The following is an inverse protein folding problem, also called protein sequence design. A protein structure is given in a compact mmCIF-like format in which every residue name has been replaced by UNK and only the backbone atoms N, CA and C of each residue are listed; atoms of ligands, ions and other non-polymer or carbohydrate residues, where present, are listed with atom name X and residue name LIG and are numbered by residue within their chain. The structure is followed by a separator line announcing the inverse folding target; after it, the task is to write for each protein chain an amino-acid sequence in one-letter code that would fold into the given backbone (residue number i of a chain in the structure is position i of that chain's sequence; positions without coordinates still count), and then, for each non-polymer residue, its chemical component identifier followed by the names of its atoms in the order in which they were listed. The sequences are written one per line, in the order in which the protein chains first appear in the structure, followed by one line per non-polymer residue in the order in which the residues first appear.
data_IF_660177495713
#
_entry.id   IF_660177495713
#
_cell.length_a   1.000
_cell.length_b   1.000
_cell.length_c   1.000
_cell.angle_alpha   90.00
_cell.angle_beta   90.00
_cell.angle_gamma   90.00
#
_symmetry.space_group_name_H-M   'P 1'
#
loop_
_entity.id
_entity.type
_entity.pdbx_description
1 polymer ?
#
# COMPACT_ATOMS: atom_id res chain seq x y z
N UNK A 1 -3.45 -17.36 19.42
CA UNK A 1 -2.08 -16.32 19.27
C UNK A 1 -1.91 -15.61 20.54
N UNK A 2 -1.11 -15.05 21.02
CA UNK A 2 -0.99 -13.84 21.89
C UNK A 2 -1.51 -12.64 21.47
N UNK A 3 -2.24 -11.63 22.39
CA UNK A 3 -2.98 -10.42 21.33
C UNK A 3 -1.36 -9.40 22.22
N UNK A 4 -0.95 -8.98 20.62
CA UNK A 4 0.22 -8.58 21.16
C UNK A 4 -0.50 -6.60 22.03
N UNK A 5 -0.07 -6.36 23.37
CA UNK A 5 0.30 -5.08 23.24
C UNK A 5 0.03 -3.82 22.58
N UNK A 6 -0.45 -3.00 22.60
CA UNK A 6 -0.44 -1.53 21.53
C UNK A 6 0.33 -0.76 22.18
N UNK A 7 1.30 -0.72 23.36
CA UNK A 7 1.94 0.33 23.75
C UNK A 7 3.03 0.18 23.45
N UNK A 8 3.60 -1.35 23.49
CA UNK A 8 4.88 -1.66 22.73
C UNK A 8 4.92 -2.32 21.35
N UNK A 9 3.72 -2.51 20.59
CA UNK A 9 3.44 -2.74 19.19
C UNK A 9 1.94 -2.29 18.67
N UNK A 10 2.63 -1.00 18.54
CA UNK A 10 1.30 -0.01 17.88
C UNK A 10 0.82 -0.15 16.30
N UNK A 11 -0.39 -0.65 15.88
CA UNK A 11 -1.07 -0.41 14.90
C UNK A 11 -0.49 1.00 13.43
N UNK A 12 0.00 -0.18 12.86
CA UNK A 12 0.13 0.55 11.41
C UNK A 12 -0.38 0.41 10.54
N UNK A 13 -0.73 2.17 10.09
CA UNK A 13 -1.27 2.38 8.91
C UNK A 13 -0.51 2.87 7.51
N UNK A 14 -0.35 2.28 6.81
CA UNK A 14 0.29 3.07 5.24
C UNK A 14 -0.92 3.01 4.68
N UNK A 15 -1.23 4.30 3.87
CA UNK A 15 -2.20 5.06 3.39
C UNK A 15 -1.45 5.90 2.24
N UNK A 16 -1.87 4.95 0.68
CA UNK A 16 -1.07 5.26 -0.21
C UNK A 16 -2.23 6.10 -0.92
N UNK A 17 -2.03 7.78 -1.48
CA UNK A 17 -3.09 7.81 -2.62
C UNK A 17 -2.00 8.54 -4.15
N UNK A 18 -2.98 7.65 -5.10
CA UNK A 18 -2.36 7.57 -6.25
C UNK A 18 -2.65 9.10 -7.08
N UNK A 19 -0.95 9.75 -7.33
CA UNK A 19 -1.31 10.19 -8.06
C UNK A 19 -1.12 11.71 -7.60
N UNK A 20 -0.68 12.14 -6.71
CA UNK A 20 -0.40 13.44 -6.07
C UNK A 20 0.78 13.63 -5.46
N UNK A 21 1.05 14.99 -6.12
CA UNK A 21 2.32 15.14 -5.53
C UNK A 21 2.19 16.43 -4.17
N UNK A 22 3.05 16.85 -3.42
CA UNK A 22 2.94 17.58 -2.20
C UNK A 22 2.27 18.36 -2.42
N UNK A 23 2.54 19.48 -3.47
CA UNK A 23 1.70 20.63 -3.77
C UNK A 23 -0.01 20.50 -4.37
N UNK A 24 0.22 19.45 -4.50
CA UNK A 24 -1.29 19.46 -5.03
C UNK A 24 -2.29 18.49 -3.62
N UNK A 25 -1.62 17.60 -2.89
CA UNK A 25 -2.19 17.72 -1.53
C UNK A 25 -2.58 18.70 -0.44
N UNK A 26 -1.70 19.26 -0.58
CA UNK A 26 -2.03 20.86 0.23
C UNK A 26 -2.70 21.69 -0.12
N UNK A 27 -2.95 21.38 -1.55
CA UNK A 27 -4.19 22.67 -2.27
C UNK A 27 -5.41 21.83 -2.51
N UNK A 28 -5.51 20.83 -2.50
CA UNK A 28 -6.53 19.70 -2.74
C UNK A 28 -7.56 19.11 -1.48
N UNK A 29 -6.89 19.45 -0.28
CA UNK A 29 -6.95 18.64 0.77
C UNK A 29 -6.54 19.73 2.05
N UNK A 30 -6.87 20.44 2.12
CA UNK A 30 -5.60 21.93 2.98
C UNK A 30 -7.14 20.99 4.87
N UNK A 31 -7.77 20.58 4.94
CA UNK A 31 -7.97 20.07 5.82
C UNK A 31 -7.44 19.02 6.41
N UNK A 32 -7.29 17.98 5.47
CA UNK A 32 -6.66 16.53 5.72
C UNK A 32 -4.95 17.27 6.44
N UNK A 33 -4.53 17.86 5.50
CA UNK A 33 -3.36 18.43 6.02
C UNK A 33 -3.57 18.78 7.34
N UNK A 34 -4.01 19.56 7.40
CA UNK A 34 -4.55 20.24 9.06
C UNK A 34 -4.37 19.60 9.94
N UNK A 35 -5.29 18.60 9.89
CA UNK A 35 -5.73 17.52 11.06
C UNK A 35 -4.60 17.00 11.31
N UNK A 36 -3.65 16.73 9.61
CA UNK A 36 -2.59 15.40 10.41
C UNK A 36 -1.46 16.76 11.09
N UNK A 37 -1.17 17.74 10.50
CA UNK A 37 0.11 18.48 10.82
C UNK A 37 -0.33 18.98 12.49
N UNK A 38 -1.86 19.57 12.69
CA UNK A 38 -1.96 20.24 13.56
C UNK A 38 -2.87 19.53 15.16
N UNK A 39 -3.46 18.36 14.50
CA UNK A 39 -4.35 17.72 15.41
C UNK A 39 -3.67 16.23 15.48
N UNK A 40 -2.83 15.67 14.90
CA UNK A 40 -2.15 14.24 14.92
C UNK A 40 -0.13 14.76 14.98
N UNK A 41 -0.15 15.94 15.65
CA UNK A 41 1.29 16.33 15.39
C UNK A 41 2.24 15.61 14.54
N UNK A 42 1.38 15.21 13.58
CA UNK A 42 2.35 14.33 11.76
C UNK A 42 3.66 15.36 11.33
N UNK A 43 4.51 14.22 11.27
CA UNK A 43 5.96 15.11 10.74
C UNK A 43 6.04 15.08 9.61
N UNK A 44 6.09 16.39 8.45
CA UNK A 44 6.06 16.58 7.14
C UNK A 44 7.72 16.09 6.64
N UNK A 45 7.80 14.93 5.71
CA UNK A 45 9.08 15.05 4.70
C UNK A 45 9.05 15.82 3.94
N UNK A 46 9.31 17.46 4.18
CA UNK A 46 9.57 17.86 2.76
C UNK A 46 10.64 17.66 1.53
N UNK A 47 11.57 16.74 1.75
CA UNK A 47 12.79 16.45 0.81
C UNK A 47 12.44 15.39 0.94
N UNK A 48 11.71 14.22 0.47
CA UNK A 48 10.63 12.99 0.39
C UNK A 48 10.97 13.17 -1.30
N UNK A 49 11.65 12.49 -1.91
CA UNK A 49 11.56 11.80 -3.08
C UNK A 49 11.01 10.35 -3.70
N UNK A 50 10.05 10.32 -4.50
CA UNK A 50 9.64 9.52 -5.37
C UNK A 50 11.25 8.62 -5.82
N UNK A 51 11.22 7.38 -6.36
CA UNK A 51 12.62 6.79 -6.76
C UNK A 51 12.38 6.06 -7.65
N UNK A 52 10.81 6.18 -8.84
CA UNK A 52 10.89 5.75 -9.82
C UNK A 52 9.66 6.44 -10.73
N UNK A 53 9.47 6.05 -11.87
CA UNK A 53 8.34 7.23 -12.55
C UNK A 53 6.74 6.84 -12.19
N UNK A 54 6.62 5.33 -11.95
CA UNK A 54 5.19 5.32 -12.10
C UNK A 54 5.36 4.11 -11.21
N UNK A 55 3.57 4.14 -10.01
CA UNK A 55 3.29 4.01 -8.89
C UNK A 55 3.88 2.40 -8.60
N UNK A 56 4.72 1.23 -8.83
CA UNK A 56 5.01 0.39 -9.17
C UNK A 56 6.15 0.47 -8.04
N UNK A 57 7.54 1.08 -9.03
CA UNK A 57 8.75 1.51 -8.80
C UNK A 57 8.58 1.53 -7.51
N UNK A 58 7.86 2.99 -7.22
CA UNK A 58 7.97 3.42 -5.60
C UNK A 58 7.38 2.27 -4.29
N UNK A 59 6.34 1.75 -5.17
CA UNK A 59 6.13 0.89 -4.02
C UNK A 59 7.18 -0.56 -3.86
N UNK A 60 8.02 -0.69 -4.87
CA UNK A 60 8.93 -1.37 -4.71
C UNK A 60 9.78 -1.26 -3.17
N UNK A 61 10.38 0.04 -3.79
CA UNK A 61 11.73 1.01 -2.40
C UNK A 61 11.09 0.69 -1.34
N UNK A 62 9.80 1.45 -0.86
CA UNK A 62 8.87 1.72 -0.35
C UNK A 62 8.90 0.21 0.38
N UNK A 63 8.10 -0.89 0.16
CA UNK A 63 8.07 -1.78 1.01
C UNK A 63 8.94 -3.17 0.98
N UNK A 64 9.58 -3.05 -0.01
CA UNK A 64 10.58 -4.43 -0.24
C UNK A 64 12.14 -3.29 0.02
N UNK A 65 12.28 -2.84 -0.52
CA UNK A 65 13.71 -2.05 -0.14
C UNK A 65 14.61 -2.08 -1.10
N UNK A 66 14.08 -2.32 -2.95
CA UNK A 66 14.95 -2.67 -3.90
C UNK A 66 14.26 -2.19 -4.82
N UNK A 67 15.35 -1.36 -5.23
CA UNK A 67 14.65 -0.24 -6.33
C UNK A 67 14.46 -1.03 -7.80
N UNK A 68 13.50 -0.88 -8.91
CA UNK A 68 13.17 -1.66 -10.29
C UNK A 68 13.54 -1.09 -11.49
N UNK A 69 14.11 0.35 -11.51
CA UNK A 69 14.35 1.22 -12.06
C UNK A 69 15.62 1.97 -11.54
N UNK A 70 16.60 2.17 -12.71
CA UNK A 70 17.57 2.91 -12.70
C UNK A 70 17.40 4.57 -11.67
N UNK A 71 18.26 4.52 -10.92
CA UNK A 71 18.23 6.42 -10.19
C UNK A 71 18.74 7.14 -11.23
N UNK A 72 18.57 8.37 -12.46
CA UNK A 72 18.79 8.84 -13.09
C UNK A 72 19.52 10.32 -11.59
N UNK A 73 20.44 10.56 -12.34
CA UNK A 73 21.23 11.82 -11.38
C UNK A 73 22.15 12.32 -12.11
N UNK A 74 21.92 12.75 -13.35
CA UNK A 74 22.92 13.03 -14.47
C UNK A 74 22.52 14.50 -14.08
N UNK A 75 21.36 15.06 -14.13
CA UNK A 75 21.06 16.58 -13.43
C UNK A 75 21.63 17.32 -12.76
N UNK A 76 22.23 16.62 -11.63
CA UNK A 76 23.38 16.63 -10.75
C UNK A 76 24.71 16.26 -10.76
N UNK A 77 25.11 16.14 -12.15
CA UNK A 77 26.32 15.83 -12.48
C UNK A 77 26.94 14.54 -11.69
N UNK A 78 25.85 13.73 -11.11
CA UNK A 78 26.12 12.27 -10.16
C UNK A 78 25.99 11.47 -11.31
N UNK A 79 26.90 10.36 -10.88
CA UNK A 79 26.47 8.85 -11.91
C UNK A 79 24.80 8.25 -11.58
N UNK A 80 24.64 7.74 -12.43
CA UNK A 80 23.19 6.70 -12.45
C UNK A 80 23.56 6.16 -11.51
N UNK A 81 22.85 5.83 -10.51
CA UNK A 81 22.61 4.04 -9.67
C UNK A 81 21.45 3.00 -10.45
N UNK A 82 22.33 2.11 -10.81
CA UNK A 82 21.33 0.75 -11.43
C UNK A 82 20.27 0.39 -10.82
N UNK A 83 19.22 -0.17 -11.10
CA UNK A 83 18.32 -0.83 -10.34
C UNK A 83 18.80 -2.30 -9.88
N UNK A 84 18.57 -2.40 -8.37
CA UNK A 84 18.69 -3.83 -7.70
C UNK A 84 17.76 -5.17 -8.42
N UNK A 85 16.88 -5.47 -9.08
CA UNK A 85 16.11 -6.15 -9.56
C UNK A 85 15.53 -5.38 -10.90
N UNK A 86 16.40 -5.91 -12.20
CA UNK A 86 15.74 -5.79 -13.41
C UNK A 86 14.34 -5.91 -14.00
N UNK A 87 13.70 -5.96 -14.38
CA UNK A 87 12.33 -6.34 -15.09
C UNK A 87 12.31 -8.06 -15.38
N UNK A 88 13.23 -8.25 -15.74
CA UNK A 88 13.33 -9.91 -16.17
C UNK A 88 13.43 -10.60 -15.05
N UNK A 89 14.13 -10.47 -13.83
CA UNK A 89 14.32 -10.86 -12.63
C UNK A 89 13.15 -10.75 -11.68
N UNK A 90 12.35 -9.39 -11.84
CA UNK A 90 11.27 -9.52 -11.29
C UNK A 90 10.13 -10.05 -11.29
N UNK A 91 9.85 -9.84 -12.95
CA UNK A 91 8.71 -10.92 -13.25
C UNK A 91 8.58 -12.74 -13.40
N UNK A 92 10.18 -13.08 -13.35
CA UNK A 92 10.40 -14.27 -13.91
C UNK A 92 10.41 -15.31 -12.71
N UNK A 93 10.41 -14.38 -11.36
CA UNK A 93 10.67 -15.15 -10.15
C UNK A 93 9.79 -15.03 -9.10
N UNK A 94 9.20 -15.91 -8.50
CA UNK A 94 8.33 -15.59 -7.26
C UNK A 94 9.51 -14.69 -5.97
N UNK A 95 8.57 -13.89 -5.59
CA UNK A 95 9.45 -13.25 -4.80
C UNK A 95 9.12 -12.93 -3.41
N UNK A 96 8.73 -14.43 -2.63
CA UNK A 96 8.58 -14.65 -1.62
C UNK A 96 10.07 -14.83 -0.51
N UNK A 97 11.42 -15.11 -1.23
CA UNK A 97 12.57 -14.94 -0.75
C UNK A 97 13.16 -13.93 -0.09
N UNK A 98 11.96 -12.51 -0.80
CA UNK A 98 12.79 -11.22 -0.35
C UNK A 98 11.92 -10.65 1.08
N UNK A 99 12.40 -9.48 1.62
CA UNK A 99 11.83 -8.70 2.06
C UNK A 99 10.37 -7.88 2.06
N UNK A 100 9.64 -8.27 2.51
CA UNK A 100 8.39 -7.43 2.65
C UNK A 100 8.18 -7.22 3.68
N UNK A 101 7.77 -5.68 3.97
CA UNK A 101 7.63 -5.13 5.12
C UNK A 101 6.07 -5.66 5.90
N UNK A 102 5.24 -5.73 5.49
CA UNK A 102 3.82 -6.58 5.97
C UNK A 102 3.98 -7.95 6.58
N UNK A 103 4.87 -8.82 5.97
CA UNK A 103 5.08 -10.43 6.08
C UNK A 103 6.05 -10.09 7.44
N UNK A 104 6.57 -8.92 7.27
CA UNK A 104 7.56 -8.88 8.38
C UNK A 104 6.64 -8.53 9.96
N UNK A 105 6.13 -7.55 9.51
CA UNK A 105 4.88 -7.60 10.54
C UNK A 105 3.88 -8.81 10.98
N UNK A 106 3.71 -9.43 9.90
CA UNK A 106 2.38 -10.77 10.25
C UNK A 106 3.46 -11.81 11.16
N UNK A 107 4.86 -12.12 10.46
CA UNK A 107 6.10 -12.74 11.59
C UNK A 107 5.78 -12.28 12.88
N UNK A 108 5.84 -11.51 13.38
CA UNK A 108 5.83 -10.58 14.85
C UNK A 108 4.87 -10.66 15.05
N UNK A 109 4.18 -11.49 14.52
CA UNK A 109 2.36 -11.60 15.16
C UNK A 109 1.19 -10.51 15.41
N UNK A 110 1.66 -8.86 14.43
CA UNK A 110 0.73 -8.75 13.34
C UNK A 110 -0.51 -9.19 12.88
N UNK A 111 -1.56 -8.66 12.71
CA UNK A 111 -2.39 -8.80 11.36
C UNK A 111 -2.51 -8.22 10.83
N UNK A 112 -2.46 -8.22 9.29
CA UNK A 112 -1.87 -7.83 8.34
C UNK A 112 -3.35 -7.57 7.02
N UNK A 113 -3.45 -6.24 6.96
CA UNK A 113 -4.30 -6.15 5.49
C UNK A 113 -4.14 -5.27 4.18
N UNK A 114 -4.15 -5.76 3.25
CA UNK A 114 -4.08 -4.77 1.83
C UNK A 114 -4.95 -4.46 1.35
N UNK A 115 -5.34 -3.47 1.20
CA UNK A 115 -6.37 -3.19 -0.07
C UNK A 115 -5.87 -2.00 -1.13
N UNK A 116 -6.43 -2.32 -2.18
CA UNK A 116 -6.11 -1.97 -3.67
C UNK A 116 -7.17 -1.29 -4.23
N UNK A 117 -7.19 -0.14 -5.10
CA UNK A 117 -8.66 -0.16 -6.09
C UNK A 117 -8.07 -0.09 -7.35
N UNK A 118 -6.78 -0.59 -7.85
CA UNK A 118 -6.14 -1.15 -8.95
C UNK A 118 -6.53 -2.19 -9.65
N UNK A 119 -6.81 -2.80 -10.47
CA UNK A 119 -6.09 -4.21 -11.34
C UNK A 119 -4.98 -5.24 -10.82
N UNK A 120 -3.75 -3.86 -11.26
CA UNK A 120 -2.75 -4.31 -11.41
C UNK A 120 -2.22 -3.83 -9.99
N UNK A 121 -1.11 -4.52 -9.20
CA UNK A 121 -0.90 -3.89 -7.53
C UNK A 121 0.59 -4.01 -7.65
N UNK A 122 1.02 -4.07 -7.05
CA UNK A 122 3.01 -3.83 -6.42
C UNK A 122 3.26 -5.81 -6.60
N UNK A 123 2.64 -6.14 -6.54
CA UNK A 123 2.58 -8.61 -6.54
C UNK A 123 2.02 -8.79 -7.33
N UNK A 124 1.01 -7.91 -7.89
CA UNK A 124 0.01 -8.93 -8.73
C UNK A 124 -0.35 -8.14 -10.11
N UNK A 125 0.97 -8.25 -11.03
CA UNK A 125 1.43 -7.47 -11.90
C UNK A 125 1.23 -8.55 -13.01
N UNK A 126 0.45 -7.50 -13.77
CA UNK A 126 0.36 -8.53 -15.83
C UNK A 126 1.53 -9.00 -15.84
N UNK A 127 1.72 -10.61 -16.14
CA UNK A 127 3.03 -10.92 -16.51
C UNK A 127 3.89 -11.13 -15.81
N UNK A 128 4.15 -10.99 -14.62
CA UNK A 128 4.51 -11.17 -13.38
C UNK A 128 4.68 -12.37 -12.44
N UNK A 129 4.91 -12.84 -12.31
CA UNK A 129 4.58 -14.03 -11.08
C UNK A 129 4.20 -13.54 -9.85
N UNK A 130 4.98 -12.28 -9.00
CA UNK A 130 4.25 -12.19 -7.75
C UNK A 130 4.89 -12.67 -6.56
N UNK A 131 3.86 -13.66 -5.67
CA UNK A 131 3.82 -14.53 -4.81
C UNK A 131 3.48 -16.04 -5.20
N UNK A 132 4.00 -16.38 -4.88
CA UNK A 132 3.78 -17.33 -4.75
C UNK A 132 2.46 -18.07 -3.63
N UNK A 133 2.55 -17.84 -2.39
CA UNK A 133 1.48 -18.44 -1.57
C UNK A 133 0.88 -17.09 -0.86
N UNK A 134 0.05 -16.52 -0.69
CA UNK A 134 -0.60 -15.53 0.28
C UNK A 134 -0.13 -15.05 1.33
N UNK A 135 0.10 -14.01 1.76
CA UNK A 135 1.17 -13.79 2.68
C UNK A 135 0.81 -12.77 3.94
N UNK A 136 -0.51 -12.07 3.41
CA UNK A 136 -1.19 -11.25 4.68
C UNK A 136 -2.37 -12.34 5.10
N UNK A 137 -3.04 -11.62 5.84
CA UNK A 137 -4.39 -12.46 6.63
C UNK A 137 -5.92 -11.92 5.74
N UNK A 138 -5.54 -10.55 5.55
CA UNK A 138 -6.46 -10.13 4.85
C UNK A 138 -6.31 -9.26 3.92
N UNK A 139 -6.98 -9.17 2.47
CA UNK A 139 -7.05 -9.12 0.83
C UNK A 139 -7.65 -8.62 0.58
N UNK A 140 -8.44 -7.40 0.46
CA UNK A 140 -9.15 -6.35 -0.32
C UNK A 140 -9.42 -7.21 -1.50
N UNK A 141 -8.53 -7.65 -2.48
CA UNK A 141 -8.35 -7.71 -4.43
C UNK A 141 -8.84 -8.75 -4.38
N UNK A 142 -9.64 -10.05 -3.79
CA UNK A 142 -10.84 -10.57 -4.08
C UNK A 142 -11.89 -10.29 -4.33
N UNK A 143 -12.44 -9.52 -3.40
CA UNK A 143 -13.70 -8.43 -3.65
C UNK A 143 -13.45 -7.34 -4.79
N UNK A 144 -12.64 -7.02 -5.07
CA UNK A 144 -12.32 -6.04 -5.94
C UNK A 144 -12.64 -6.47 -7.50
N UNK A 145 -11.87 -7.63 -7.66
CA UNK A 145 -12.26 -8.72 -9.00
C UNK A 145 -13.41 -8.92 -9.04
N UNK A 146 -14.08 -9.89 -8.36
CA UNK A 146 -15.52 -10.25 -8.35
C UNK A 146 -16.45 -9.19 -8.86
N UNK A 147 -16.17 -7.64 -7.71
CA UNK A 147 -17.24 -6.71 -8.26
C UNK A 147 -16.78 -6.29 -9.81
N UNK A 148 -15.73 -6.38 -10.21
CA UNK A 148 -15.48 -5.48 -11.70
C UNK A 148 -15.85 -7.06 -12.60
N UNK A 149 -15.71 -8.18 -12.19
CA UNK A 149 -16.67 -8.87 -13.17
C UNK A 149 -17.67 -9.14 -13.48
N UNK A 150 -18.07 -9.26 -12.22
CA UNK A 150 -19.86 -8.81 -11.98
C UNK A 150 -20.74 -7.83 -12.37
N UNK A 151 -22.15 -7.85 -13.31
CA UNK A 151 -22.84 -6.75 -13.65
C UNK A 151 -23.77 -6.63 -12.46
N UNK A 152 -24.10 -7.45 -11.92
CA UNK A 152 -24.94 -7.32 -10.75
C UNK A 152 -24.04 -6.57 -8.96
N UNK A 153 -23.05 -7.57 -9.32
CA UNK A 153 -22.25 -7.15 -7.92
C UNK A 153 -21.81 -5.04 -8.10
N UNK A 154 -21.63 -5.10 -9.36
CA UNK A 154 -21.33 -3.70 -9.39
C UNK A 154 -22.20 -2.86 -9.77
N UNK A 155 -23.48 -3.00 -10.24
CA UNK A 155 -24.47 -2.07 -10.08
C UNK A 155 -24.79 -2.27 -8.33
N UNK A 156 -24.71 -3.45 -7.39
CA UNK A 156 -25.08 -3.19 -6.42
C UNK A 156 -24.15 -2.46 -5.44
N UNK A 157 -22.66 -2.78 -5.04
CA UNK A 157 -21.79 -2.46 -4.56
C UNK A 157 -20.81 -0.49 -5.39
N UNK A 158 -21.11 -0.42 -6.87
CA UNK A 158 -20.52 0.73 -6.91
C UNK A 158 -21.77 1.52 -7.78
N UNK A 159 -21.95 1.43 -8.91
CA UNK A 159 -22.71 1.82 -9.87
C UNK A 159 -24.01 2.81 -9.50
N UNK A 160 -25.05 1.77 -8.64
CA UNK A 160 -26.23 1.73 -8.55
C UNK A 160 -26.71 2.67 -7.24
N UNK A 161 -25.33 2.69 -6.61
CA UNK A 161 -25.30 3.18 -5.06
C UNK A 161 -24.90 4.84 -4.62
N UNK A 162 -24.41 5.19 -5.76
CA UNK A 162 -23.40 6.59 -5.66
C UNK A 162 -22.11 5.92 -5.08
N UNK A 163 -21.58 4.74 -4.90
CA UNK A 163 -20.15 4.73 -3.84
C UNK A 163 -19.08 4.32 -4.75
N UNK A 164 -17.88 4.73 -4.78
CA UNK A 164 -16.67 4.66 -5.62
C UNK A 164 -15.89 2.92 -5.14
N UNK A 165 -15.12 3.00 -5.76
CA UNK A 165 -13.91 1.89 -5.02
C UNK A 165 -13.78 1.50 -3.76
N UNK A 166 -13.00 3.33 -3.76
CA UNK A 166 -12.31 3.78 -2.38
C UNK A 166 -13.74 3.59 -1.19
N UNK A 167 -14.92 3.66 -1.09
CA UNK A 167 -15.95 3.76 -0.13
C UNK A 167 -15.83 2.12 0.22
N UNK A 168 -15.97 1.20 -0.55
CA UNK A 168 -15.95 -0.59 -0.71
C UNK A 168 -14.63 -0.75 0.32
N UNK A 169 -13.72 -0.19 0.04
CA UNK A 169 -12.25 -0.45 0.63
C UNK A 169 -12.12 0.39 1.73
N UNK A 170 -12.59 1.62 2.06
CA UNK A 170 -12.87 2.31 3.20
C UNK A 170 -13.67 1.61 4.54
N UNK A 171 -14.86 1.00 3.61
CA UNK A 171 -15.74 -0.06 4.90
C UNK A 171 -14.84 -1.08 5.11
N UNK A 172 -13.85 -1.70 3.87
CA UNK A 172 -13.52 -3.07 4.38
C UNK A 172 -12.48 -2.90 5.08
N UNK A 173 -11.31 -1.68 5.46
CA UNK A 173 -10.76 -1.06 6.32
C UNK A 173 -11.39 -0.84 8.24
N UNK A 174 -12.60 -0.43 7.62
CA UNK A 174 -13.73 -0.49 9.21
C UNK A 174 -13.70 -1.85 9.64
N UNK A 175 -14.22 -2.94 9.39
CA UNK A 175 -14.31 -4.18 9.26
C UNK A 175 -13.31 -4.65 10.11
N UNK A 176 -12.11 -4.75 9.01
CA UNK A 176 -10.98 -5.04 9.73
C UNK A 176 -10.26 -4.46 11.01
N UNK A 177 -10.46 -3.15 11.18
CA UNK A 177 -10.00 -2.59 12.44
C UNK A 177 -10.85 -2.92 13.46
N UNK A 178 -11.79 -3.70 13.40
CA UNK A 178 -13.08 -3.95 14.44
C UNK A 178 -13.11 -5.30 14.54
N UNK A 179 -12.12 -5.99 13.78
CA UNK A 179 -12.47 -7.67 13.69
C UNK A 179 -11.50 -8.15 14.88
N UNK A 180 -10.80 -7.21 15.54
CA UNK A 180 -9.90 -8.33 16.49
C UNK A 180 -10.03 -7.42 17.88
N UNK A 181 -10.31 -8.56 18.87
CA UNK A 181 -10.61 -8.15 20.48
C UNK A 181 -8.73 -7.33 21.08
N UNK A 182 -9.09 -5.94 21.24
CA UNK A 182 -7.85 -5.23 21.52
C UNK A 182 -7.51 -5.47 23.38
N UNK A 183 -6.94 -5.55 24.08
CA UNK A 183 -6.58 -4.93 24.76
C UNK A 183 -6.24 -3.15 25.41
N UNK A 184 -7.40 -2.80 26.05
CA UNK A 184 -7.36 -1.38 25.95
C UNK A 184 -6.13 -1.00 26.59
N UNK A 185 -5.80 0.18 26.61
CA UNK A 185 -4.78 0.93 27.21
C UNK A 185 -5.69 1.66 28.08
N UNK A 186 -5.19 1.29 29.35
CA UNK A 186 -5.81 1.89 30.46
C UNK A 186 -5.05 3.19 30.98
#
# INVERSE_FOLDING_TARGET
MPVLNREQYPDVHVIVIDSVASSHLIRALPRTVNILLNGMDAVQFRKLNKVGSNSRPNGFVALLGKTTEPIVRTLMKLKTIEEDLNQTELCSKYLDDKTYIPVNYRNAGYKTFDAEDYGASLLHYPNCLGLKHNILDHYYRPFYLRVREDKELSNTHEKGSCRGSVDNMLEYLGHYVNSYKVKEII
#
